data_IF_689695897666
#
_entry.id   IF_689695897666
#
_cell.length_a   1.000
_cell.length_b   1.000
_cell.length_c   1.000
_cell.angle_alpha   90.00
_cell.angle_beta   90.00
_cell.angle_gamma   90.00
#
_symmetry.space_group_name_H-M   'P 1'
#
loop_
_entity.id
_entity.type
_entity.pdbx_description
1 polymer ?
#
# COMPACT_ATOMS: atom_id res chain seq x y z
N UNK A 1 29.27 23.77 -14.52
CA UNK A 1 29.47 21.97 -14.30
C UNK A 1 28.62 20.47 -14.33
N UNK A 2 27.54 20.66 -14.93
CA UNK A 2 26.44 19.48 -14.95
C UNK A 2 25.93 19.78 -16.14
N UNK A 3 27.08 19.93 -17.14
CA UNK A 3 26.56 19.63 -18.39
C UNK A 3 27.85 18.53 -19.48
N UNK A 4 28.42 18.37 -18.56
CA UNK A 4 29.69 17.27 -19.25
C UNK A 4 29.30 15.57 -19.04
N UNK A 5 28.37 15.54 -18.05
CA UNK A 5 27.54 13.81 -17.69
C UNK A 5 26.74 13.24 -18.82
N UNK A 6 25.99 14.33 -19.81
CA UNK A 6 25.33 13.61 -20.56
C UNK A 6 26.30 13.13 -21.93
N UNK A 7 27.46 13.89 -22.08
CA UNK A 7 28.35 13.16 -23.13
C UNK A 7 29.37 12.22 -23.18
N UNK A 8 29.60 11.61 -22.30
CA UNK A 8 29.59 10.58 -21.94
C UNK A 8 29.41 9.22 -22.19
N UNK A 9 27.86 9.47 -21.25
CA UNK A 9 27.02 8.33 -21.40
C UNK A 9 26.39 7.95 -22.88
N UNK A 10 26.34 9.04 -23.75
CA UNK A 10 25.90 8.70 -25.13
C UNK A 10 27.46 8.06 -25.83
N UNK A 11 28.97 8.39 -25.64
CA UNK A 11 29.42 7.43 -26.11
C UNK A 11 29.82 6.32 -25.64
N UNK A 12 28.87 5.68 -24.45
CA UNK A 12 28.61 3.87 -24.48
C UNK A 12 27.57 3.39 -24.94
N UNK A 13 27.23 4.16 -25.81
CA UNK A 13 26.41 3.49 -26.51
C UNK A 13 26.51 3.13 -27.70
N UNK A 14 27.47 2.68 -28.46
CA UNK A 14 28.06 2.49 -29.65
C UNK A 14 29.03 1.41 -29.52
N UNK A 15 28.58 0.41 -29.81
CA UNK A 15 28.80 -1.05 -30.00
C UNK A 15 30.72 -1.22 -30.39
N UNK A 16 31.67 -0.31 -30.23
CA UNK A 16 33.34 -0.33 -30.65
C UNK A 16 34.44 0.14 -30.42
N UNK A 17 34.06 -0.18 -28.69
CA UNK A 17 35.24 -0.31 -27.73
C UNK A 17 36.15 -1.72 -26.95
N UNK A 18 36.57 -2.55 -27.79
CA UNK A 18 37.70 -3.07 -26.58
C UNK A 18 38.51 -2.40 -25.83
N UNK A 19 37.91 -1.91 -24.12
CA UNK A 19 38.55 -1.49 -23.31
C UNK A 19 39.86 -2.13 -23.06
N UNK A 20 41.27 -1.38 -23.28
CA UNK A 20 42.55 -1.70 -22.82
C UNK A 20 42.21 -1.33 -21.34
N UNK A 21 42.94 -2.61 -21.18
CA UNK A 21 43.50 -2.86 -19.38
C UNK A 21 44.25 -1.60 -18.84
N UNK A 22 45.14 -0.82 -19.64
CA UNK A 22 45.59 0.80 -19.13
C UNK A 22 44.41 1.35 -18.75
N UNK A 23 42.83 1.42 -19.63
CA UNK A 23 41.88 2.25 -19.24
C UNK A 23 40.92 1.74 -17.62
N UNK A 24 40.98 0.43 -17.48
CA UNK A 24 40.85 -0.25 -16.31
C UNK A 24 41.11 0.05 -15.38
N UNK A 25 42.94 0.05 -15.39
CA UNK A 25 43.92 0.52 -14.64
C UNK A 25 43.92 1.94 -13.86
N UNK A 26 43.47 2.74 -14.84
CA UNK A 26 43.23 4.37 -14.55
C UNK A 26 42.28 4.99 -14.21
N UNK A 27 41.27 4.15 -14.28
CA UNK A 27 39.57 4.08 -13.47
C UNK A 27 40.15 3.62 -11.97
N UNK A 28 40.42 2.39 -11.69
CA UNK A 28 40.74 2.38 -10.68
C UNK A 28 41.92 3.49 -9.90
N UNK A 29 42.70 3.48 -10.31
CA UNK A 29 44.18 4.15 -9.23
C UNK A 29 43.21 5.80 -9.34
N UNK A 30 42.54 6.73 -10.20
CA UNK A 30 41.26 7.68 -9.60
C UNK A 30 40.95 7.26 -8.70
N UNK A 31 39.77 5.89 -8.67
CA UNK A 31 38.93 5.89 -8.12
C UNK A 31 39.37 5.40 -6.28
N UNK A 32 40.94 4.95 -6.19
CA UNK A 32 41.23 4.59 -4.96
C UNK A 32 42.07 6.15 -4.36
N UNK A 33 42.73 6.72 -5.15
CA UNK A 33 42.99 8.27 -5.08
C UNK A 33 41.46 8.58 -4.21
N UNK A 34 40.38 8.90 -4.75
CA UNK A 34 39.43 9.44 -4.30
C UNK A 34 38.84 8.87 -3.05
N UNK A 35 38.72 7.85 -2.87
CA UNK A 35 38.34 6.73 -1.63
C UNK A 35 39.45 7.19 -0.47
N UNK A 36 40.72 7.56 -0.66
CA UNK A 36 41.57 7.73 0.59
C UNK A 36 41.63 8.89 1.16
N UNK A 37 41.00 10.49 -0.27
CA UNK A 37 41.13 11.58 0.07
C UNK A 37 39.64 11.40 1.32
N UNK A 38 38.76 11.06 1.45
CA UNK A 38 37.67 11.15 1.94
C UNK A 38 36.84 10.08 3.32
N UNK A 39 38.44 9.72 4.12
CA UNK A 39 38.18 8.87 5.19
C UNK A 39 37.09 7.66 5.34
N UNK A 40 36.85 7.38 4.19
CA UNK A 40 35.68 6.07 4.36
C UNK A 40 36.12 4.82 5.32
N UNK A 41 35.32 4.41 6.23
CA UNK A 41 35.67 3.51 7.44
C UNK A 41 36.35 1.65 6.85
N UNK A 42 37.40 1.47 7.13
CA UNK A 42 37.68 0.35 6.42
C UNK A 42 37.18 -0.99 6.17
N UNK A 43 35.79 -0.76 6.81
CA UNK A 43 34.31 -2.02 6.70
C UNK A 43 33.69 -1.41 4.84
N UNK A 44 33.63 0.05 4.81
CA UNK A 44 33.23 -0.16 3.53
C UNK A 44 34.06 -0.26 2.11
N UNK A 45 35.20 0.34 2.49
CA UNK A 45 36.73 -0.56 1.66
C UNK A 45 36.59 -1.75 0.85
N UNK A 46 36.54 -2.51 2.44
CA UNK A 46 36.89 -4.34 2.53
C UNK A 46 35.68 -4.72 1.69
N UNK A 47 33.65 -4.27 2.03
CA UNK A 47 32.80 -4.72 0.91
C UNK A 47 33.01 -4.38 -0.31
N UNK A 48 33.19 -3.45 -0.75
CA UNK A 48 33.36 -2.62 -1.84
C UNK A 48 34.44 -3.30 -2.80
N UNK A 49 35.90 -4.03 -2.21
CA UNK A 49 36.91 -4.99 -2.63
C UNK A 49 35.81 -5.76 -2.83
N UNK A 50 35.65 -7.04 -2.02
CA UNK A 50 34.67 -7.81 -1.86
C UNK A 50 33.95 -8.06 -3.41
N UNK A 51 32.68 -6.91 -3.22
CA UNK A 51 32.09 -6.51 -4.35
C UNK A 51 32.76 -6.68 -5.70
N UNK A 52 33.55 -5.70 -5.82
CA UNK A 52 34.33 -5.38 -7.41
C UNK A 52 35.04 -7.18 -7.60
N UNK A 53 35.92 -7.62 -6.69
CA UNK A 53 36.49 -8.97 -6.55
C UNK A 53 35.69 -10.17 -7.28
N UNK A 54 34.27 -9.96 -6.61
CA UNK A 54 33.31 -10.92 -7.36
C UNK A 54 32.68 -10.49 -8.83
N UNK A 55 32.61 -9.54 -8.96
CA UNK A 55 32.34 -9.34 -10.52
C UNK A 55 33.57 -9.65 -11.37
N UNK A 56 34.81 -9.52 -10.87
CA UNK A 56 35.94 -10.08 -11.05
C UNK A 56 35.70 -11.45 -11.89
N UNK A 57 35.36 -12.39 -10.89
CA UNK A 57 35.33 -13.85 -10.96
C UNK A 57 34.51 -14.02 -12.02
N UNK A 58 32.83 -13.37 -11.69
CA UNK A 58 32.06 -13.47 -12.50
C UNK A 58 32.39 -13.53 -14.08
N UNK A 59 32.78 -12.64 -14.27
CA UNK A 59 33.27 -12.05 -15.64
C UNK A 59 34.88 -12.86 -16.06
N UNK A 60 35.33 -13.50 -15.26
CA UNK A 60 36.44 -14.19 -15.97
C UNK A 60 35.89 -15.89 -16.26
N UNK A 61 35.16 -16.43 -15.20
CA UNK A 61 33.99 -17.41 -15.70
C UNK A 61 33.49 -17.09 -16.71
N UNK A 62 32.57 -16.26 -16.87
CA UNK A 62 31.75 -16.08 -18.47
C UNK A 62 32.63 -15.95 -19.29
N UNK A 63 34.06 -14.98 -19.57
CA UNK A 63 34.74 -15.12 -20.65
C UNK A 63 35.19 -16.38 -21.33
N UNK A 64 35.72 -16.99 -20.12
CA UNK A 64 36.09 -18.68 -20.21
C UNK A 64 35.13 -19.19 -21.16
N UNK A 65 33.82 -19.31 -20.38
CA UNK A 65 33.13 -19.94 -20.96
C UNK A 65 32.62 -19.49 -22.35
N UNK A 66 32.76 -18.47 -22.69
CA UNK A 66 32.66 -17.67 -24.12
C UNK A 66 33.96 -18.46 -25.00
N UNK A 67 35.21 -18.47 -24.71
CA UNK A 67 36.13 -19.21 -25.27
C UNK A 67 36.06 -20.27 -25.19
N UNK A 68 35.95 -21.46 -24.54
CA UNK A 68 35.05 -22.77 -24.65
C UNK A 68 33.81 -22.83 -25.61
N UNK A 69 33.12 -21.97 -26.16
CA UNK A 69 31.91 -21.98 -27.11
C UNK A 69 32.29 -21.97 -28.51
N UNK A 70 33.46 -21.80 -28.61
CA UNK A 70 34.07 -21.58 -30.02
C UNK A 70 34.86 -22.43 -30.29
N UNK A 71 35.32 -23.44 -29.31
CA UNK A 71 36.24 -24.70 -29.83
C UNK A 71 35.07 -25.92 -29.11
N UNK A 72 34.47 -26.61 -29.97
CA UNK A 72 34.07 -27.88 -29.72
C UNK A 72 32.12 -28.01 -29.62
N UNK A 73 31.53 -28.29 -30.67
CA UNK A 73 30.80 -29.23 -30.41
C UNK A 73 30.44 -30.60 -30.45
N UNK A 74 30.42 -31.32 -28.84
CA UNK A 74 29.65 -32.39 -28.62
C UNK A 74 29.62 -32.85 -26.75
N UNK A 75 28.49 -33.43 -26.60
CA UNK A 75 28.29 -34.15 -25.31
C UNK A 75 27.78 -32.95 -23.95
N UNK A 76 26.87 -33.20 -24.25
CA UNK A 76 25.73 -31.97 -23.13
C UNK A 76 25.36 -33.16 -21.86
N UNK A 77 25.91 -34.42 -21.65
CA UNK A 77 25.22 -34.87 -20.58
C UNK A 77 25.82 -34.78 -19.10
N UNK A 78 27.18 -34.30 -19.02
CA UNK A 78 28.11 -34.02 -18.10
C UNK A 78 28.62 -32.91 -17.20
N UNK A 79 27.52 -31.37 -17.88
CA UNK A 79 27.77 -30.30 -17.34
C UNK A 79 27.27 -30.00 -16.16
N UNK A 80 25.90 -30.41 -16.44
CA UNK A 80 25.29 -30.26 -14.95
C UNK A 80 25.50 -30.34 -13.54
N UNK A 81 26.05 -31.37 -13.57
CA UNK A 81 26.76 -32.07 -12.34
C UNK A 81 28.44 -31.26 -12.15
N UNK A 82 29.45 -30.89 -12.84
CA UNK A 82 30.67 -29.85 -12.81
C UNK A 82 30.04 -28.63 -12.30
N UNK A 83 28.84 -27.65 -12.84
CA UNK A 83 28.49 -26.86 -12.40
C UNK A 83 27.76 -26.55 -10.70
N UNK A 84 27.06 -27.95 -10.77
CA UNK A 84 26.43 -27.56 -9.27
C UNK A 84 27.63 -28.28 -8.16
N UNK A 85 29.13 -28.62 -8.31
CA UNK A 85 29.77 -29.06 -7.78
C UNK A 85 30.35 -28.08 -7.47
N UNK A 86 30.95 -27.15 -8.46
CA UNK A 86 31.38 -26.02 -7.79
C UNK A 86 31.50 -24.91 -7.41
N UNK A 87 29.75 -24.65 -7.74
CA UNK A 87 28.85 -23.61 -6.74
C UNK A 87 28.70 -24.16 -5.20
N UNK A 88 28.06 -25.25 -5.28
CA UNK A 88 28.64 -26.02 -3.91
C UNK A 88 30.49 -26.22 -2.84
N UNK A 89 31.44 -26.39 -3.57
CA UNK A 89 32.58 -26.30 -3.47
C UNK A 89 32.85 -24.49 -2.71
N UNK A 90 32.61 -23.54 -4.06
CA UNK A 90 33.03 -22.24 -3.40
C UNK A 90 31.99 -22.32 -2.33
N UNK A 91 30.48 -22.00 -2.26
CA UNK A 91 29.60 -22.17 -1.02
C UNK A 91 29.72 -22.60 0.15
N UNK A 92 30.80 -24.01 0.03
CA UNK A 92 31.73 -24.70 1.55
C UNK A 92 32.63 -23.95 1.87
N UNK A 93 33.27 -23.49 0.93
CA UNK A 93 34.71 -22.74 1.64
C UNK A 93 34.00 -21.48 2.10
N UNK A 94 33.58 -20.79 1.32
CA UNK A 94 33.19 -19.77 1.97
C UNK A 94 31.79 -19.75 3.69
N UNK A 95 31.48 -20.60 3.84
CA UNK A 95 30.97 -21.59 5.01
C UNK A 95 32.00 -21.92 5.99
N UNK A 96 33.31 -22.24 5.41
CA UNK A 96 34.41 -22.49 6.45
C UNK A 96 35.18 -21.29 6.78
N UNK A 97 35.14 -20.23 5.86
CA UNK A 97 36.33 -19.15 6.19
C UNK A 97 35.87 -17.99 6.86
N UNK A 98 33.97 -18.01 7.42
CA UNK A 98 33.25 -17.07 8.16
C UNK A 98 33.26 -17.06 9.97
N UNK A 99 34.69 -16.47 10.46
CA UNK A 99 34.37 -16.67 12.07
C UNK A 99 33.90 -15.63 12.66
N UNK A 100 32.67 -15.27 11.85
CA UNK A 100 31.51 -14.48 12.46
C UNK A 100 30.12 -15.28 12.88
N UNK A 101 29.57 -15.21 14.08
CA UNK A 101 28.53 -16.02 14.43
C UNK A 101 27.20 -14.83 13.85
N UNK A 102 27.27 -14.14 13.61
CA UNK A 102 26.30 -13.27 12.75
C UNK A 102 25.42 -13.61 11.74
N UNK A 103 26.98 -14.02 10.59
CA UNK A 103 26.58 -14.45 9.60
C UNK A 103 25.84 -15.85 9.01
N UNK A 104 26.26 -16.86 10.23
CA UNK A 104 25.53 -17.49 10.14
C UNK A 104 23.93 -17.85 10.63
N UNK A 105 23.65 -16.51 11.90
CA UNK A 105 22.46 -16.47 11.93
C UNK A 105 22.09 -15.89 10.70
N UNK A 106 22.17 -15.14 9.79
CA UNK A 106 21.23 -14.72 8.60
C UNK A 106 21.21 -15.53 7.45
N UNK A 107 22.61 -16.54 7.23
CA UNK A 107 22.21 -17.49 6.36
C UNK A 107 21.00 -18.57 7.12
N UNK A 108 20.87 -19.26 7.97
CA UNK A 108 20.25 -20.10 8.58
C UNK A 108 18.39 -19.41 8.16
N UNK A 109 18.86 -17.87 8.67
CA UNK A 109 17.20 -17.17 8.24
C UNK A 109 16.56 -17.29 6.70
N UNK A 110 18.06 -17.32 6.30
CA UNK A 110 17.61 -17.49 4.57
C UNK A 110 17.12 -18.78 4.22
N UNK A 111 17.93 -20.27 4.71
CA UNK A 111 17.42 -21.61 4.62
C UNK A 111 15.93 -21.90 5.16
N UNK A 112 15.90 -20.85 6.04
CA UNK A 112 14.69 -21.58 6.42
C UNK A 112 13.59 -20.65 5.81
N UNK A 113 13.55 -19.50 5.04
CA UNK A 113 12.49 -18.88 3.96
C UNK A 113 12.59 -19.73 2.66
N UNK A 114 13.60 -20.35 2.19
CA UNK A 114 13.66 -21.19 0.87
C UNK A 114 12.43 -22.84 1.56
N UNK A 115 12.89 -23.31 2.81
CA UNK A 115 11.88 -24.36 3.27
C UNK A 115 10.40 -23.76 3.26
N UNK A 116 9.60 -22.29 3.63
CA UNK A 116 8.65 -22.01 3.96
C UNK A 116 7.64 -21.90 2.40
N UNK A 117 8.74 -21.44 1.47
CA UNK A 117 8.26 -21.70 0.20
C UNK A 117 8.08 -22.90 -0.62
N UNK A 118 8.57 -23.83 -0.13
CA UNK A 118 8.42 -25.14 -0.43
C UNK A 118 7.27 -25.86 0.28
N UNK A 119 6.15 -25.82 1.73
CA UNK A 119 5.30 -25.60 2.46
C UNK A 119 4.01 -25.34 1.37
N UNK A 120 4.31 -24.39 1.06
CA UNK A 120 2.86 -23.20 0.09
C UNK A 120 2.32 -24.16 -0.62
N UNK A 121 2.90 -24.30 -1.48
CA UNK A 121 2.13 -25.68 -2.50
C UNK A 121 1.77 -26.63 -2.04
N UNK A 122 1.60 -27.00 -1.25
CA UNK A 122 0.20 -28.50 -1.12
C UNK A 122 -0.16 -27.86 0.63
N UNK A 123 -1.49 -27.71 0.70
CA UNK A 123 -2.49 -27.98 1.82
C UNK A 123 -3.72 -27.37 1.76
N UNK A 124 -5.54 -28.11 1.13
CA UNK A 124 -6.37 -28.34 1.34
C UNK A 124 -6.60 -28.57 2.96
N UNK A 125 -7.18 -27.42 3.97
CA UNK A 125 -7.56 -27.97 4.91
C UNK A 125 -9.21 -28.39 4.91
N UNK A 126 -9.54 -29.33 5.50
CA UNK A 126 -10.63 -29.50 6.40
C UNK A 126 -10.62 -29.57 7.51
N UNK A 127 -11.79 -28.84 8.42
CA UNK A 127 -11.57 -28.15 9.80
C UNK A 127 -13.11 -29.14 10.13
N UNK A 128 -12.36 -29.78 11.12
CA UNK A 128 -13.67 -30.61 12.09
C UNK A 128 -14.08 -29.50 13.36
N UNK A 129 -15.33 -29.67 13.46
CA UNK A 129 -15.91 -28.69 14.53
C UNK A 129 -15.33 -30.21 16.03
N UNK A 130 -15.23 -29.28 17.09
CA UNK A 130 -15.72 -29.89 18.54
C UNK A 130 -15.98 -28.83 19.19
N UNK A 131 -17.03 -28.75 19.84
CA UNK A 131 -17.53 -28.19 20.53
C UNK A 131 -17.28 -28.17 22.63
N UNK A 132 -16.73 -27.53 23.31
CA UNK A 132 -17.09 -27.78 24.73
C UNK A 132 -16.79 -26.75 25.10
N UNK A 133 -18.26 -26.35 25.89
CA UNK A 133 -18.12 -25.23 27.06
C UNK A 133 -17.54 -25.64 28.31
N UNK A 134 -16.96 -25.11 28.94
CA UNK A 134 -16.76 -24.99 30.54
C UNK A 134 -16.72 -23.35 31.03
N UNK A 135 -17.58 -22.87 31.93
CA UNK A 135 -17.58 -21.69 32.42
C UNK A 135 -16.42 -21.58 33.27
N UNK A 136 -16.12 -20.83 33.89
CA UNK A 136 -15.63 -20.15 35.38
C UNK A 136 -15.97 -18.89 36.23
N UNK A 137 -16.41 -18.41 36.16
CA UNK A 137 -15.80 -17.02 37.18
C UNK A 137 -14.93 -16.28 38.28
N UNK A 138 -14.24 -15.59 38.37
CA UNK A 138 -13.09 -15.28 39.15
C UNK A 138 -13.24 -13.84 38.84
N UNK A 139 -13.40 -12.86 40.17
CA UNK A 139 -13.45 -11.16 40.62
C UNK A 139 -11.93 -10.70 40.51
N UNK A 140 -11.62 -9.66 40.47
CA UNK A 140 -11.03 -8.41 40.95
C UNK A 140 -9.41 -8.11 40.15
N UNK A 141 -9.10 -7.18 39.62
CA UNK A 141 -8.94 -6.08 39.69
C UNK A 141 -8.16 -5.17 38.39
N UNK A 142 -8.29 -3.76 38.71
CA UNK A 142 -8.08 -3.16 36.85
C UNK A 142 -6.60 -2.71 36.59
N UNK A 143 -6.34 -3.68 36.28
CA UNK A 143 -5.14 -3.50 34.64
C UNK A 143 -5.99 -3.68 33.40
N UNK A 144 -5.88 -3.19 32.34
CA UNK A 144 -6.28 -3.50 31.43
C UNK A 144 -5.00 -4.43 30.71
N UNK A 145 -5.60 -5.85 30.62
CA UNK A 145 -4.97 -7.35 29.92
C UNK A 145 -6.18 -6.72 28.78
N UNK A 146 -5.36 -7.62 27.69
CA UNK A 146 -6.14 -7.94 26.34
C UNK A 146 -7.33 -8.90 26.16
N UNK A 147 -7.86 -8.97 27.55
CA UNK A 147 -9.05 -9.76 27.48
C UNK A 147 -10.03 -8.85 27.96
N UNK A 148 -10.22 -7.63 28.04
CA UNK A 148 -11.04 -6.48 27.82
C UNK A 148 -11.29 -5.99 26.47
N UNK A 149 -10.03 -6.07 25.70
CA UNK A 149 -10.50 -5.41 24.24
C UNK A 149 -11.30 -6.78 23.54
N UNK A 150 -10.87 -7.94 23.77
CA UNK A 150 -11.33 -9.47 23.23
C UNK A 150 -12.92 -9.14 23.73
N UNK A 151 -13.59 -8.90 24.53
CA UNK A 151 -14.53 -8.91 25.03
C UNK A 151 -15.78 -7.71 24.09
N UNK A 152 -14.71 -6.42 24.05
CA UNK A 152 -15.12 -5.92 23.39
C UNK A 152 -15.32 -5.62 22.05
N UNK A 153 -14.44 -6.82 21.11
CA UNK A 153 -15.19 -7.29 19.73
C UNK A 153 -15.84 -8.52 19.70
N UNK A 154 -16.04 -9.26 20.56
CA UNK A 154 -16.75 -10.28 20.51
C UNK A 154 -18.30 -9.36 20.52
N UNK A 155 -18.66 -8.37 21.11
CA UNK A 155 -20.02 -7.69 21.15
C UNK A 155 -20.61 -7.10 19.68
N UNK A 156 -19.64 -6.44 19.34
CA UNK A 156 -19.80 -5.66 18.04
C UNK A 156 -20.09 -6.29 17.00
N UNK A 157 -20.42 -7.59 16.82
CA UNK A 157 -19.83 -8.42 15.16
C UNK A 157 -20.59 -9.55 15.01
N UNK A 158 -21.70 -9.64 13.91
CA UNK A 158 -22.23 -10.82 13.95
C UNK A 158 -21.15 -11.88 12.94
N UNK A 159 -21.59 -12.99 12.98
CA UNK A 159 -21.26 -14.19 12.49
C UNK A 159 -20.24 -14.19 11.57
N UNK A 160 -20.90 -13.54 10.15
CA UNK A 160 -20.52 -13.03 9.14
C UNK A 160 -19.32 -11.99 9.20
N UNK A 161 -19.20 -11.34 9.90
CA UNK A 161 -18.52 -10.48 10.13
C UNK A 161 -17.21 -10.38 10.93
N UNK A 162 -17.82 -11.52 11.75
CA UNK A 162 -16.70 -12.25 12.81
C UNK A 162 -15.75 -12.92 11.82
N UNK A 163 -16.31 -13.54 10.74
CA UNK A 163 -14.74 -14.35 10.27
C UNK A 163 -14.10 -12.69 8.74
N UNK A 164 -14.46 -12.40 9.11
CA UNK A 164 -13.81 -10.97 8.05
C UNK A 164 -12.88 -10.35 8.86
N UNK A 165 -13.39 -9.91 9.99
CA UNK A 165 -12.61 -9.29 11.11
C UNK A 165 -11.37 -10.08 11.35
N UNK A 166 -11.75 -11.25 11.94
CA UNK A 166 -10.67 -12.24 12.33
C UNK A 166 -9.84 -12.44 11.26
N UNK A 167 -9.98 -12.91 10.08
CA UNK A 167 -8.95 -12.46 8.91
C UNK A 167 -8.32 -10.82 9.11
N UNK A 168 -8.98 -9.59 8.98
CA UNK A 168 -7.72 -8.89 9.08
C UNK A 168 -7.38 -8.42 10.35
N UNK A 169 -7.67 -9.08 11.51
CA UNK A 169 -7.27 -9.39 12.63
C UNK A 169 -5.67 -10.25 12.41
N UNK A 170 -5.92 -11.44 11.82
CA UNK A 170 -4.72 -11.91 11.47
C UNK A 170 -4.23 -11.35 10.66
N UNK A 171 -4.58 -11.03 9.02
CA UNK A 171 -3.43 -9.99 8.36
C UNK A 171 -3.09 -8.66 8.79
N UNK A 172 -3.84 -7.93 9.92
CA UNK A 172 -3.20 -6.84 10.35
C UNK A 172 -2.01 -7.41 11.28
N UNK A 173 -1.96 -7.96 11.81
CA UNK A 173 -0.70 -9.12 12.86
C UNK A 173 0.44 -9.07 11.71
N UNK A 174 0.20 -9.99 10.44
CA UNK A 174 0.80 -9.71 9.54
C UNK A 174 1.38 -8.42 8.98
N UNK A 175 0.93 -7.98 8.63
CA UNK A 175 0.97 -6.04 8.61
C UNK A 175 1.71 -5.58 9.30
N UNK A 176 2.07 -6.13 10.82
CA UNK A 176 2.47 -5.34 11.54
C UNK A 176 1.34 -4.35 12.68
N UNK A 177 0.03 -4.17 12.35
CA UNK A 177 -0.30 -3.18 12.68
C UNK A 177 -1.57 -4.14 14.21
N UNK A 178 -1.42 -3.10 15.30
CA UNK A 178 -2.32 -3.28 16.54
C UNK A 178 -3.50 -2.76 16.27
N UNK A 179 -4.45 -3.38 15.64
CA UNK A 179 -5.48 -3.33 15.71
C UNK A 179 -6.95 -3.48 16.54
N UNK A 180 -6.37 -3.79 17.41
CA UNK A 180 -7.20 -3.79 18.86
C UNK A 180 -6.82 -2.36 20.07
N UNK A 181 -5.63 -1.38 19.68
CA UNK A 181 -5.02 0.12 20.62
C UNK A 181 -5.90 1.01 19.22
N UNK A 182 -5.99 0.29 17.77
CA UNK A 182 -6.58 1.37 17.00
C UNK A 182 -7.86 1.38 17.44
N UNK A 183 -9.06 0.71 17.83
CA UNK A 183 -10.41 0.27 18.14
C UNK A 183 -10.54 0.69 19.38
N UNK A 184 -9.29 0.20 20.43
CA UNK A 184 -9.59 1.10 21.99
C UNK A 184 -9.21 2.20 22.00
N UNK A 185 -9.06 3.50 21.51
CA UNK A 185 -8.79 4.38 21.17
C UNK A 185 -10.13 5.43 22.59
N UNK A 186 -9.91 5.44 23.43
CA UNK A 186 -10.62 6.38 24.40
C UNK A 186 -10.93 7.59 24.08
N UNK A 187 -12.59 7.46 24.37
CA UNK A 187 -13.29 8.26 23.22
C UNK A 187 -12.62 10.08 24.62
N UNK A 188 -11.75 10.77 23.64
CA UNK A 188 -11.29 12.36 24.13
C UNK A 188 -12.09 13.21 24.17
N UNK A 189 -12.41 14.21 24.84
CA UNK A 189 -12.97 15.12 24.21
C UNK A 189 -13.06 15.60 23.33
N UNK A 190 -11.99 15.41 22.61
CA UNK A 190 -11.25 16.78 21.32
C UNK A 190 -11.35 15.51 20.12
N UNK A 191 -12.18 16.00 19.08
CA UNK A 191 -12.37 15.60 17.49
C UNK A 191 -11.77 16.19 16.73
N UNK A 192 -11.20 14.93 15.61
CA UNK A 192 -10.63 15.48 14.32
C UNK A 192 -12.22 15.07 12.81
N UNK A 193 -12.55 15.80 12.47
CA UNK A 193 -13.79 15.66 11.31
C UNK A 193 -13.25 16.16 10.21
N UNK A 194 -13.12 14.59 9.52
CA UNK A 194 -13.12 14.97 7.80
C UNK A 194 -14.22 15.92 8.09
N UNK A 195 -14.04 16.63 6.82
CA UNK A 195 -15.59 17.20 6.25
C UNK A 195 -15.42 17.55 4.87
N UNK A 196 -16.17 17.26 4.10
CA UNK A 196 -16.54 17.87 2.98
C UNK A 196 -17.75 18.64 2.68
N UNK A 197 -17.60 19.44 2.67
CA UNK A 197 -19.45 20.65 2.03
C UNK A 197 -19.14 20.84 0.61
N UNK A 198 -18.08 21.37 -0.05
CA UNK A 198 -17.66 21.57 -1.50
C UNK A 198 -16.44 21.78 -2.19
N UNK A 199 -15.97 21.33 -3.28
CA UNK A 199 -14.45 21.38 -3.82
C UNK A 199 -13.64 20.38 -3.32
N UNK A 200 -13.80 19.20 -2.38
CA UNK A 200 -12.88 18.44 -1.72
C UNK A 200 -12.51 17.68 -2.84
N UNK A 201 -12.25 17.88 -4.48
CA UNK A 201 -11.27 16.83 -5.52
C UNK A 201 -13.36 15.76 -5.78
N UNK A 202 -12.20 14.96 -6.50
CA UNK A 202 -13.33 13.61 -6.88
C UNK A 202 -13.33 12.44 -5.75
N UNK A 203 -14.11 11.42 -5.97
CA UNK A 203 -14.12 10.11 -4.60
C UNK A 203 -12.67 9.73 -4.18
N UNK A 204 -12.03 9.63 -5.08
CA UNK A 204 -10.44 9.37 -4.77
C UNK A 204 -10.16 10.19 -3.98
N UNK A 205 -10.27 11.36 -4.01
CA UNK A 205 -9.27 12.53 -3.78
C UNK A 205 -10.05 12.69 -2.36
N UNK A 206 -11.30 12.46 -2.16
CA UNK A 206 -11.62 12.22 -0.57
C UNK A 206 -11.14 11.65 0.05
N UNK A 207 -11.58 9.73 -0.64
CA UNK A 207 -11.26 8.56 0.16
C UNK A 207 -9.92 8.97 0.69
N UNK A 208 -8.68 9.36 -0.04
CA UNK A 208 -7.57 9.82 0.27
C UNK A 208 -7.38 10.50 1.47
N UNK A 209 -8.18 11.87 1.30
CA UNK A 209 -8.70 13.22 2.40
C UNK A 209 -8.60 12.13 3.72
N UNK A 210 -9.80 11.36 3.33
CA UNK A 210 -10.41 10.46 4.50
C UNK A 210 -9.66 9.84 5.35
N UNK A 211 -8.91 8.79 4.92
CA UNK A 211 -7.63 7.75 5.34
C UNK A 211 -6.78 8.80 5.99
N UNK A 212 -6.37 9.84 5.57
CA UNK A 212 -4.95 10.55 6.29
C UNK A 212 -5.13 11.61 7.10
N UNK A 213 -6.79 11.69 7.43
CA UNK A 213 -7.26 12.00 8.61
C UNK A 213 -7.61 11.63 9.47
N UNK A 214 -8.21 10.46 9.11
CA UNK A 214 -7.88 9.37 10.37
C UNK A 214 -6.64 8.68 10.75
N UNK A 215 -5.75 8.50 10.24
CA UNK A 215 -4.48 8.08 10.50
C UNK A 215 -3.85 9.90 11.62
N UNK A 216 -4.21 10.70 10.95
CA UNK A 216 -4.30 11.57 11.97
C UNK A 216 -4.57 11.83 13.90
N UNK A 217 -6.22 11.20 13.01
CA UNK A 217 -6.75 11.05 14.31
C UNK A 217 -5.96 10.44 15.80
N UNK A 218 -5.84 9.29 15.10
CA UNK A 218 -5.12 8.27 16.00
C UNK A 218 -3.38 8.88 16.13
N UNK A 219 -2.80 9.82 15.63
CA UNK A 219 -1.61 10.19 15.66
C UNK A 219 -1.70 11.57 17.02
N UNK A 220 -3.04 11.96 17.23
CA UNK A 220 -3.26 13.74 17.91
C UNK A 220 -4.70 12.73 19.01
N UNK A 221 -4.82 11.35 19.02
CA UNK A 221 -5.53 11.17 20.39
C UNK A 221 -6.94 11.50 20.21
N UNK A 222 -7.27 11.81 18.59
CA UNK A 222 -8.41 12.65 18.87
C UNK A 222 -9.85 11.43 17.85
N UNK A 223 -10.95 11.40 18.45
CA UNK A 223 -11.98 10.94 18.00
C UNK A 223 -12.28 11.21 16.56
N UNK A 224 -12.43 10.24 15.60
CA UNK A 224 -12.22 10.15 14.24
C UNK A 224 -13.92 10.41 14.10
N UNK A 225 -14.21 11.39 13.24
CA UNK A 225 -15.08 11.49 12.25
C UNK A 225 -15.53 12.29 11.07
N UNK A 226 -16.44 11.58 10.20
CA UNK A 226 -17.10 11.70 9.19
C UNK A 226 -17.86 13.08 8.57
N UNK A 227 -17.81 14.25 7.78
CA UNK A 227 -19.20 14.52 7.58
C UNK A 227 -18.72 15.32 5.89
N UNK A 228 -19.32 14.63 5.34
CA UNK A 228 -19.50 15.06 4.03
C UNK A 228 -20.88 14.76 3.37
N UNK A 229 -21.21 16.04 3.10
CA UNK A 229 -22.53 16.60 2.74
C UNK A 229 -22.61 17.24 1.36
N UNK A 230 -21.37 16.92 0.27
CA UNK A 230 -21.52 17.13 -1.05
C UNK A 230 -20.53 16.09 -1.65
N UNK A 231 -20.66 15.31 -2.90
CA UNK A 231 -21.93 15.99 -3.55
C UNK A 231 -23.25 15.51 -2.77
N UNK A 232 -23.26 14.75 -1.94
CA UNK A 232 -24.09 13.74 -1.61
C UNK A 232 -23.99 12.92 -0.17
N UNK A 233 -24.62 12.51 0.38
CA UNK A 233 -24.26 12.00 1.99
C UNK A 233 -23.51 10.70 1.76
N UNK A 234 -22.65 10.48 2.64
CA UNK A 234 -21.29 9.36 2.51
C UNK A 234 -22.71 7.93 3.26
N UNK A 235 -23.31 8.32 3.76
CA UNK A 235 -24.08 7.56 4.36
C UNK A 235 -25.27 6.95 3.74
N UNK A 236 -25.57 7.00 2.10
CA UNK A 236 -26.16 6.62 1.44
C UNK A 236 -25.37 5.25 0.77
N UNK A 237 -24.29 5.69 0.90
CA UNK A 237 -23.10 4.39 -0.12
C UNK A 237 -22.35 3.76 1.20
N UNK A 238 -22.42 4.23 2.08
CA UNK A 238 -21.18 3.43 3.13
C UNK A 238 -21.66 3.78 4.43
N UNK A 239 -22.02 2.69 5.40
CA UNK A 239 -22.30 2.96 6.80
C UNK A 239 -20.95 2.11 7.58
N UNK A 240 -20.88 3.06 8.63
CA UNK A 240 -19.62 2.60 10.05
C UNK A 240 -19.71 1.08 9.76
N UNK A 241 -18.25 0.23 9.93
CA UNK A 241 -17.94 -0.71 9.93
C UNK A 241 -17.38 -1.07 11.31
N UNK A 242 -16.22 -1.38 11.28
CA UNK A 242 -15.41 -1.47 13.07
C UNK A 242 -15.62 -0.42 13.75
N UNK A 243 -14.84 0.65 13.31
CA UNK A 243 -15.27 2.09 13.59
C UNK A 243 -16.44 3.07 13.67
N UNK A 244 -17.00 3.37 14.23
CA UNK A 244 -18.48 4.66 14.27
C UNK A 244 -17.66 5.55 14.29
N UNK A 245 -18.08 6.33 12.88
CA UNK A 245 -17.64 7.40 12.69
C UNK A 245 -18.49 8.10 12.90
N UNK A 246 -19.79 7.78 12.97
CA UNK A 246 -21.33 8.41 13.14
C UNK A 246 -21.12 9.02 14.64
N UNK A 247 -20.41 8.83 15.60
CA UNK A 247 -20.98 8.90 16.56
C UNK A 247 -21.69 10.37 17.17
N UNK A 248 -22.35 10.62 17.60
CA UNK A 248 -22.71 12.17 17.88
C UNK A 248 -21.42 12.87 18.01
N UNK A 249 -20.69 14.01 17.79
CA UNK A 249 -20.60 15.11 18.83
C UNK A 249 -21.15 14.97 19.93
N UNK A 250 -20.42 15.31 21.17
CA UNK A 250 -21.13 15.68 22.19
C UNK A 250 -20.76 16.73 23.13
N UNK A 251 -21.22 18.15 21.96
CA UNK A 251 -21.05 19.26 22.03
C UNK A 251 -22.03 19.70 23.19
N UNK A 252 -23.12 19.14 23.19
CA UNK A 252 -24.09 19.95 24.07
C UNK A 252 -24.39 18.84 25.28
N UNK A 253 -23.37 18.14 26.04
CA UNK A 253 -23.83 17.76 27.60
C UNK A 253 -24.15 19.38 28.12
N UNK A 254 -24.84 20.01 28.15
CA UNK A 254 -24.87 20.51 29.70
C UNK A 254 -24.14 19.57 30.65
N UNK A 255 -23.43 20.38 31.24
CA UNK A 255 -22.87 19.59 32.75
C UNK A 255 -24.44 19.67 33.66
N UNK A 256 -24.65 18.09 34.06
CA UNK A 256 -26.10 17.75 34.78
C UNK A 256 -26.17 18.55 35.94
N UNK A 257 -24.78 18.99 36.36
CA UNK A 257 -24.68 19.45 37.72
C UNK A 257 -24.45 21.10 37.62
N UNK A 258 -23.32 21.59 37.19
CA UNK A 258 -23.13 22.83 36.72
C UNK A 258 -23.85 23.47 35.60
N UNK A 259 -24.76 23.07 34.89
CA UNK A 259 -25.56 23.60 34.24
C UNK A 259 -24.89 24.64 32.87
N UNK A 260 -23.55 24.38 32.96
CA UNK A 260 -22.74 25.37 32.05
C UNK A 260 -22.62 24.47 30.82
N UNK A 261 -22.48 25.51 29.60
CA UNK A 261 -22.37 24.92 27.88
C UNK A 261 -21.03 25.20 28.00
N UNK A 262 -20.00 23.80 27.88
CA UNK A 262 -18.64 24.43 27.51
C UNK A 262 -18.75 24.62 25.87
N UNK A 263 -18.32 26.01 26.06
CA UNK A 263 -18.27 26.77 24.45
C UNK A 263 -17.28 25.90 24.04
N UNK A 264 -17.42 24.10 23.20
CA UNK A 264 -16.32 23.88 22.39
C UNK A 264 -15.72 24.69 21.05
N UNK A 265 -13.86 24.38 21.28
CA UNK A 265 -13.28 25.61 20.47
C UNK A 265 -13.17 24.95 19.03
N UNK A 266 -13.16 25.64 17.87
CA UNK A 266 -13.70 25.05 16.16
C UNK A 266 -12.05 25.68 15.73
N UNK A 267 -11.94 24.88 14.70
CA UNK A 267 -11.10 25.33 13.45
C UNK A 267 -10.98 24.51 12.71
N UNK A 268 -11.25 25.25 11.56
CA UNK A 268 -11.12 24.91 10.04
C UNK A 268 -10.32 24.95 9.51
N UNK A 269 -9.61 23.64 8.62
CA UNK A 269 -8.50 23.42 7.69
C UNK A 269 -8.74 23.09 6.61
N UNK A 270 -8.51 23.70 5.50
CA UNK A 270 -8.24 23.32 4.37
C UNK A 270 -7.38 23.60 3.19
N UNK A 271 -7.09 22.03 2.94
CA UNK A 271 -5.91 21.89 2.22
C UNK A 271 -6.07 20.97 0.78
N UNK A 272 -6.78 21.83 -0.03
CA UNK A 272 -7.58 21.28 -1.28
C UNK A 272 -6.43 21.51 -2.17
N UNK A 273 -6.46 21.26 -3.56
CA UNK A 273 -5.72 21.72 -4.72
C UNK A 273 -5.93 23.49 -5.12
N UNK A 274 -7.46 23.50 -4.82
CA UNK A 274 -7.43 25.25 -5.07
C UNK A 274 -7.09 25.85 -4.24
N UNK A 275 -6.24 25.70 -3.07
CA UNK A 275 -5.37 26.73 -2.06
C UNK A 275 -4.27 26.81 -2.33
N UNK A 276 -3.59 27.97 -2.06
CA UNK A 276 -2.37 28.46 -1.69
C UNK A 276 -1.11 27.48 -1.70
N UNK A 277 -0.49 27.41 -2.65
CA UNK A 277 0.47 26.49 -2.39
C UNK A 277 1.67 26.37 -1.36
N UNK A 278 1.89 27.29 -1.18
CA UNK A 278 2.49 27.96 0.08
C UNK A 278 1.96 27.92 1.51
N UNK A 279 0.40 28.01 1.60
CA UNK A 279 -0.50 27.25 2.73
C UNK A 279 -0.01 25.86 2.88
N UNK A 280 -0.14 25.28 1.52
CA UNK A 280 -0.11 23.82 1.86
C UNK A 280 1.28 23.42 2.22
N UNK A 281 2.44 24.09 1.98
CA UNK A 281 3.58 23.58 2.15
C UNK A 281 3.82 23.99 3.76
N UNK A 282 3.24 25.00 3.79
CA UNK A 282 3.09 25.68 5.61
C UNK A 282 2.43 24.38 6.50
N UNK A 283 1.49 23.70 5.87
CA UNK A 283 0.79 22.81 6.56
C UNK A 283 1.84 21.04 6.63
N UNK A 284 1.81 21.32 5.35
CA UNK A 284 2.97 19.99 5.60
C UNK A 284 4.05 20.27 6.63
N UNK A 285 4.45 21.45 6.40
CA UNK A 285 6.05 21.10 7.51
C UNK A 285 5.53 21.30 8.69
N UNK A 286 4.22 22.27 9.20
CA UNK A 286 3.75 22.02 10.56
C UNK A 286 3.58 20.70 10.80
N UNK A 287 3.23 19.99 10.18
CA UNK A 287 2.62 18.71 10.35
C UNK A 287 3.82 17.47 10.81
N UNK A 288 5.36 17.98 10.01
CA UNK A 288 6.22 17.52 9.84
C UNK A 288 7.44 17.18 11.04
N UNK A 289 7.31 19.21 11.54
CA UNK A 289 8.35 19.56 12.59
C UNK A 289 7.57 19.54 13.77
N UNK A 290 6.33 19.72 14.08
CA UNK A 290 5.20 20.65 15.35
C UNK A 290 4.81 19.04 15.91
N UNK A 291 4.47 19.24 17.42
CA UNK A 291 3.23 18.51 17.64
C UNK A 291 1.90 19.39 17.03
N UNK A 292 1.23 18.95 16.38
CA UNK A 292 -0.47 19.55 15.91
C UNK A 292 -0.65 19.98 17.43
N UNK A 293 -1.23 19.23 18.20
CA UNK A 293 -1.59 19.64 19.69
C UNK A 293 -1.53 20.98 20.51
N UNK A 294 0.07 21.59 19.76
CA UNK A 294 0.65 22.97 19.97
C UNK A 294 0.31 23.90 19.16
N UNK A 295 -0.47 23.39 17.99
CA UNK A 295 -0.98 24.26 16.72
C UNK A 295 -2.25 24.45 16.54
N UNK A 296 -2.56 23.17 16.95
CA UNK A 296 -4.26 23.21 16.92
C UNK A 296 -4.99 22.83 18.39
N UNK A 297 -4.73 23.64 19.74
CA UNK A 297 -5.22 23.32 20.57
C UNK A 297 -6.70 23.18 20.48
N UNK A 298 -7.82 23.48 19.28
CA UNK A 298 -8.85 23.25 19.43
C UNK A 298 -9.27 22.06 19.58
N UNK A 299 -10.69 21.81 20.29
CA UNK A 299 -11.37 20.97 20.83
C UNK A 299 -12.05 19.94 19.56
N UNK A 300 -12.78 20.76 18.52
CA UNK A 300 -13.07 20.22 17.15
C UNK A 300 -12.20 21.14 15.67
N UNK A 301 -11.64 19.73 15.10
CA UNK A 301 -10.80 20.31 13.97
C UNK A 301 -11.56 19.86 12.49
N UNK A 302 -11.88 21.03 11.98
CA UNK A 302 -12.68 20.55 10.71
C UNK A 302 -11.69 20.67 9.55
N UNK A 303 -11.37 19.26 9.00
CA UNK A 303 -10.60 19.01 7.93
C UNK A 303 -11.01 18.74 6.76
N UNK A 304 -10.62 19.48 5.87
CA UNK A 304 -10.78 19.32 4.26
C UNK A 304 -9.99 19.53 3.11
N UNK A 305 -9.42 17.55 2.90
CA UNK A 305 -8.16 17.72 2.51
C UNK A 305 -8.35 16.61 1.38
N UNK A 306 -7.39 16.72 0.13
CA UNK A 306 -7.31 15.50 -0.84
C UNK A 306 -5.60 15.21 -0.91
N UNK A 307 -5.08 16.07 0.40
CA UNK A 307 -3.36 15.11 0.63
C UNK A 307 -3.88 13.99 1.11
N UNK A 308 -2.58 13.45 0.99
CA UNK A 308 -2.05 12.06 2.06
C UNK A 308 -0.64 12.55 2.71
N UNK A 309 -1.16 13.18 3.79
CA UNK A 309 -0.16 13.30 4.91
C UNK A 309 0.59 12.10 5.69
N UNK A 310 0.69 10.98 4.85
CA UNK A 310 1.64 9.82 5.94
C UNK A 310 2.95 9.91 6.15
N UNK A 311 3.37 10.55 4.77
CA UNK A 311 4.96 10.81 4.94
C UNK A 311 5.51 11.67 5.76
N UNK A 312 4.48 13.31 6.01
CA UNK A 312 4.65 13.81 6.90
C UNK A 312 4.97 13.83 8.14
N UNK A 313 3.87 12.83 8.01
CA UNK A 313 4.00 12.26 9.86
C UNK A 313 4.58 10.84 10.21
N UNK A 314 4.76 10.78 9.62
CA UNK A 314 6.14 9.32 9.74
C UNK A 314 7.62 10.08 9.53
N UNK A 315 7.98 10.98 9.25
CA UNK A 315 9.07 11.71 9.47
C UNK A 315 9.08 12.48 10.94
N UNK A 316 8.23 12.90 11.36
CA UNK A 316 7.99 13.41 12.60
C UNK A 316 8.22 12.64 13.74
N UNK A 317 9.19 12.71 14.55
CA UNK A 317 9.91 12.31 15.33
C UNK A 317 8.71 11.99 16.63
N UNK A 318 8.09 12.46 16.98
CA UNK A 318 7.05 12.23 17.73
C UNK A 318 5.63 11.58 17.48
N UNK A 319 4.99 11.01 16.51
CA UNK A 319 4.40 10.62 15.92
C UNK A 319 5.06 8.84 15.07
N UNK A 320 6.46 9.34 14.99
CA UNK A 320 6.83 7.98 15.03
C UNK A 320 6.86 6.86 16.14
N UNK A 321 6.91 7.80 17.20
CA UNK A 321 6.54 6.75 18.60
C UNK A 321 4.87 6.21 18.56
N UNK A 322 4.47 6.58 17.94
CA UNK A 322 2.56 6.67 18.03
C UNK A 322 2.50 5.54 17.25
N UNK A 323 3.51 5.26 15.61
CA UNK A 323 3.27 4.71 14.79
C UNK A 323 3.62 2.94 15.30
N UNK A 324 5.04 3.32 15.89
CA UNK A 324 5.64 2.00 16.71
C UNK A 324 4.53 1.12 17.51
N UNK A 325 4.07 2.34 18.30
CA UNK A 325 2.74 1.77 19.18
C UNK A 325 1.86 1.22 18.30
N UNK A 326 1.20 1.45 17.88
CA UNK A 326 0.26 0.93 16.18
C UNK A 326 0.92 0.03 15.78
N UNK A 327 2.22 -0.48 15.60
CA UNK A 327 2.63 -1.15 14.75
C UNK A 327 2.26 -0.84 13.10
N UNK A 328 2.15 0.20 13.13
CA UNK A 328 2.65 1.04 11.54
C UNK A 328 3.94 1.25 11.25
N UNK A 329 4.81 1.40 11.91
CA UNK A 329 6.17 1.93 11.27
C UNK A 329 6.96 0.77 12.72
N UNK A 330 6.64 -0.48 11.63
CA UNK A 330 7.85 -2.00 11.88
C UNK A 330 8.57 -1.90 11.40
N UNK A 331 9.76 -2.84 11.35
CA UNK A 331 11.01 -2.90 10.65
C UNK A 331 11.01 -2.58 8.97
N UNK A 332 9.60 -3.05 8.98
CA UNK A 332 9.62 -3.24 7.19
C UNK A 332 8.77 -2.23 6.63
N UNK A 333 9.71 -0.70 6.91
CA UNK A 333 8.54 0.32 5.97
C UNK A 333 7.45 0.53 5.37
N UNK A 334 6.24 0.06 6.25
CA UNK A 334 4.77 -0.50 5.93
C UNK A 334 4.11 0.82 4.94
N UNK A 335 4.11 0.25 3.11
CA UNK A 335 3.80 2.02 3.04
C UNK A 335 2.06 1.72 2.88
N UNK A 336 2.03 3.02 2.35
CA UNK A 336 0.44 3.69 2.53
C UNK A 336 -0.60 2.29 1.71
N UNK A 337 0.11 2.08 0.69
CA UNK A 337 -0.71 0.47 0.03
C UNK A 337 -1.36 -0.34 0.47
N UNK A 338 -0.34 -0.70 1.82
CA UNK A 338 -0.70 -1.54 2.86
C UNK A 338 -1.84 -0.86 3.73
N UNK A 339 -1.77 0.52 4.19
CA UNK A 339 -2.30 0.77 5.45
C UNK A 339 -3.81 1.41 4.64
N UNK A 340 -3.88 1.58 3.55
CA UNK A 340 -5.30 2.44 2.66
C UNK A 340 -6.11 1.09 2.74
N UNK A 341 -6.27 -0.25 2.08
CA UNK A 341 -6.94 -1.21 2.66
C UNK A 341 -7.43 -1.72 4.00
N UNK A 342 -6.49 -1.53 4.96
CA UNK A 342 -6.96 -1.69 6.20
C UNK A 342 -7.75 -0.58 7.01
N UNK A 343 -7.46 0.47 6.93
CA UNK A 343 -8.56 1.65 7.39
C UNK A 343 -9.23 1.93 6.32
N UNK A 344 -9.72 1.16 5.21
CA UNK A 344 -10.75 1.66 4.18
C UNK A 344 -11.85 0.55 4.99
N UNK A 345 -11.09 -0.94 5.64
CA UNK A 345 -12.27 -1.72 5.92
C UNK A 345 -12.45 -1.93 7.31
N UNK A 346 -12.08 -0.92 8.06
CA UNK A 346 -12.01 -0.51 9.77
C UNK A 346 -13.29 0.94 9.69
N UNK A 347 -13.07 1.44 8.32
CA UNK A 347 -14.13 2.78 8.61
C UNK A 347 -15.51 1.89 7.88
N UNK A 348 -15.54 1.53 6.82
CA UNK A 348 -16.43 1.89 5.90
C UNK A 348 -16.77 0.10 5.97
N UNK A 349 -18.22 -0.15 5.62
CA UNK A 349 -19.12 -1.27 5.23
C UNK A 349 -20.30 -0.80 4.24
N UNK A 350 -20.04 -1.10 2.97
CA UNK A 350 -21.01 -1.11 1.69
C UNK A 350 -23.07 -1.07 2.45
N UNK A 351 -23.53 -0.09 2.16
CA UNK A 351 -24.87 -0.22 2.38
C UNK A 351 -25.96 -1.26 1.60
N UNK A 352 -26.68 -2.27 1.95
CA UNK A 352 -27.32 -3.26 2.13
C UNK A 352 -27.66 -3.13 0.28
N UNK A 353 -28.09 -1.88 -0.29
CA UNK A 353 -28.61 -1.76 -1.78
C UNK A 353 -27.22 -1.93 -2.80
N UNK A 354 -26.01 -1.44 -2.06
CA UNK A 354 -24.64 -1.40 -2.91
C UNK A 354 -24.14 -2.77 -2.57
N UNK A 355 -24.17 -3.28 -1.44
CA UNK A 355 -23.55 -5.05 -1.31
C UNK A 355 -24.96 -6.01 -2.61
N UNK A 356 -25.89 -6.19 -2.64
CA UNK A 356 -26.49 -6.45 -3.47
C UNK A 356 -26.30 -6.07 -4.68
N UNK A 357 -25.93 -5.12 -5.09
CA UNK A 357 -25.61 -4.88 -6.53
C UNK A 357 -23.88 -5.06 -6.77
N UNK A 358 -22.93 -5.09 -5.87
CA UNK A 358 -22.08 -5.68 -5.93
C UNK A 358 -22.18 -7.32 -6.24
N UNK A 359 -23.36 -7.94 -5.33
CA UNK A 359 -23.22 -9.42 -5.05
C UNK A 359 -23.52 -9.97 -6.80
N UNK A 360 -24.70 -9.21 -7.27
CA UNK A 360 -25.24 -9.28 -8.24
C UNK A 360 -23.69 -9.63 -9.42
N UNK A 361 -22.88 -8.61 -9.55
CA UNK A 361 -21.56 -8.98 -10.55
C UNK A 361 -21.20 -10.04 -9.98
N UNK A 362 -21.03 -10.24 -8.87
CA UNK A 362 -19.81 -11.52 -8.30
C UNK A 362 -20.38 -12.86 -8.59
N UNK A 363 -22.08 -12.88 -8.92
CA UNK A 363 -22.50 -13.99 -9.13
C UNK A 363 -22.43 -14.26 -10.65
N UNK A 364 -22.47 -13.17 -11.08
CA UNK A 364 -22.26 -13.35 -13.41
C UNK A 364 -20.78 -13.86 -12.89
N UNK A 365 -20.03 -13.91 -12.52
CA UNK A 365 -18.39 -14.24 -12.40
C UNK A 365 -18.31 -15.85 -12.59
N UNK A 366 -19.53 -16.61 -11.77
CA UNK A 366 -19.52 -18.26 -11.54
C UNK A 366 -18.46 -18.79 -11.60
N UNK A 367 -17.73 -18.78 -10.44
CA UNK A 367 -15.93 -18.91 -10.26
C UNK A 367 -15.63 -18.74 -11.35
N UNK A 368 -15.68 -18.19 -12.45
CA UNK A 368 -13.98 -18.12 -13.56
C UNK A 368 -13.19 -17.18 -12.73
N UNK A 369 -11.89 -17.16 -14.09
CA UNK A 369 -11.32 -15.99 -13.38
C UNK A 369 -11.79 -14.49 -14.08
N UNK A 370 -11.12 -13.82 -12.91
CA UNK A 370 -11.57 -12.24 -13.03
C UNK A 370 -10.70 -11.52 -13.50
N UNK A 371 -10.96 -10.91 -14.38
CA UNK A 371 -9.94 -10.00 -15.02
C UNK A 371 -10.59 -8.14 -14.74
N UNK A 372 -10.25 -7.51 -14.19
CA UNK A 372 -10.24 -6.20 -13.88
C UNK A 372 -9.44 -5.31 -14.92
N UNK A 373 -10.22 -4.47 -15.39
CA UNK A 373 -9.63 -3.25 -16.05
C UNK A 373 -10.31 -2.10 -15.73
N UNK A 374 -9.52 -0.82 -15.26
CA UNK A 374 -9.84 0.46 -14.81
C UNK A 374 -9.11 1.03 -15.95
N UNK A 375 -10.01 2.10 -16.87
CA UNK A 375 -9.61 3.16 -17.43
C UNK A 375 -10.32 4.46 -17.43
N UNK A 376 -9.44 5.51 -17.08
CA UNK A 376 -9.60 6.83 -17.09
C UNK A 376 -9.28 7.26 -17.73
N UNK A 377 -10.04 8.12 -18.99
CA UNK A 377 -9.65 8.72 -20.41
C UNK A 377 -9.60 10.31 -20.04
N UNK A 378 -10.49 11.06 -19.18
CA UNK A 378 -10.58 12.35 -19.34
C UNK A 378 -11.71 13.26 -19.52
N UNK A 379 -11.23 14.26 -20.32
CA UNK A 379 -12.00 14.42 -21.05
C UNK A 379 -12.60 13.88 -22.54
N UNK A 380 -13.41 13.41 -22.94
CA UNK A 380 -14.28 12.74 -23.65
C UNK A 380 -15.61 12.76 -24.28
N UNK A 381 -15.83 12.51 -25.28
CA UNK A 381 -17.43 12.60 -25.84
C UNK A 381 -18.81 12.74 -24.23
N UNK A 382 -18.81 11.70 -23.37
CA UNK A 382 -19.73 11.48 -22.50
C UNK A 382 -19.22 12.17 -21.61
N UNK A 383 -17.61 12.98 -20.97
CA UNK A 383 -17.78 14.11 -20.05
C UNK A 383 -16.68 15.15 -20.59
N UNK A 384 -17.34 16.17 -21.41
CA UNK A 384 -17.12 17.21 -22.07
C UNK A 384 -16.05 18.10 -21.35
N UNK A 385 -16.53 18.18 -19.71
CA UNK A 385 -16.19 19.30 -19.08
C UNK A 385 -15.24 18.66 -18.37
N UNK A 386 -14.39 17.46 -18.54
CA UNK A 386 -13.29 17.39 -17.78
C UNK A 386 -11.93 17.45 -17.84
N UNK A 387 -10.90 17.02 -17.45
CA UNK A 387 -9.38 17.28 -17.36
C UNK A 387 -9.12 16.57 -18.75
N UNK A 388 -8.61 17.14 -19.87
CA UNK A 388 -7.79 16.19 -20.78
C UNK A 388 -6.38 16.02 -20.33
N UNK A 389 -6.49 14.53 -20.53
CA UNK A 389 -5.10 13.79 -19.76
C UNK A 389 -4.58 13.39 -21.26
N UNK A 390 -3.41 13.98 -21.85
CA UNK A 390 -3.21 13.76 -23.27
C UNK A 390 -2.51 12.74 -23.32
N UNK A 391 -1.62 11.71 -22.29
CA UNK A 391 -0.93 10.86 -21.96
C UNK A 391 -1.98 9.66 -21.98
N UNK A 392 -3.27 10.20 -22.00
CA UNK A 392 -4.50 8.93 -22.33
C UNK A 392 -5.28 8.45 -23.34
N UNK A 393 -5.03 8.74 -24.51
CA UNK A 393 -5.24 9.03 -25.49
C UNK A 393 -5.69 7.23 -26.18
N UNK A 394 -4.63 7.20 -26.17
CA UNK A 394 -4.53 5.11 -26.84
C UNK A 394 -5.09 4.07 -25.60
N UNK A 395 -5.15 4.89 -24.53
CA UNK A 395 -5.40 4.05 -23.20
C UNK A 395 -5.90 2.59 -23.51
N UNK A 396 -7.34 2.76 -24.12
CA UNK A 396 -8.20 1.57 -24.27
C UNK A 396 -7.09 0.45 -25.38
N UNK A 397 -6.56 1.04 -26.39
CA UNK A 397 -5.84 0.07 -27.08
C UNK A 397 -4.98 -0.65 -26.29
N UNK A 398 -4.14 0.45 -25.66
CA UNK A 398 -2.99 -0.35 -24.70
C UNK A 398 -3.48 -1.59 -23.73
N UNK A 399 -4.46 -1.16 -22.89
CA UNK A 399 -5.28 -2.23 -22.32
C UNK A 399 -5.84 -3.21 -22.22
N UNK A 400 -6.39 -2.99 -23.51
CA UNK A 400 -7.43 -4.21 -24.19
C UNK A 400 -6.37 -5.10 -25.03
N UNK A 401 -5.14 -4.68 -25.61
CA UNK A 401 -3.93 -5.50 -26.37
C UNK A 401 -3.06 -6.01 -25.18
N UNK A 402 -3.14 -5.51 -24.15
CA UNK A 402 -2.77 -6.13 -22.58
C UNK A 402 -3.53 -7.16 -22.35
N UNK A 403 -4.72 -7.21 -22.27
CA UNK A 403 -5.42 -8.26 -21.79
C UNK A 403 -5.94 -8.99 -22.90
N UNK A 404 -5.63 -9.02 -23.85
CA UNK A 404 -5.72 -10.13 -24.61
C UNK A 404 -4.55 -11.25 -24.85
N UNK A 405 -3.18 -10.23 -24.69
CA UNK A 405 -2.18 -10.78 -24.76
C UNK A 405 -1.68 -11.99 -23.33
N UNK A 406 -2.61 -11.36 -22.36
CA UNK A 406 -2.58 -11.92 -21.18
C UNK A 406 -3.21 -13.40 -20.87
N UNK A 407 -4.54 -12.79 -21.72
CA UNK A 407 -5.03 -14.12 -21.98
C UNK A 407 -4.62 -15.34 -22.85
N UNK A 408 -3.92 -15.22 -23.80
CA UNK A 408 -3.27 -15.98 -25.26
C UNK A 408 -2.14 -16.33 -24.89
N UNK A 409 -1.44 -15.60 -23.54
CA UNK A 409 -0.15 -16.03 -22.93
C UNK A 409 -0.36 -16.97 -21.97
N UNK A 410 -1.11 -17.07 -21.48
CA UNK A 410 -1.72 -17.33 -19.93
C UNK A 410 -2.53 -18.82 -20.21
N UNK A 411 -1.63 -19.98 -20.43
CA UNK A 411 -2.36 -21.16 -20.56
C UNK A 411 -3.19 -21.69 -19.23
N UNK A 412 -3.24 -21.38 -17.90
CA UNK A 412 -4.08 -21.39 -17.20
C UNK A 412 -5.42 -21.05 -16.92
N UNK A 413 -5.81 -20.33 -17.82
CA UNK A 413 -6.44 -19.01 -18.27
C UNK A 413 -8.02 -19.69 -19.13
N UNK A 414 -8.38 -20.65 -18.54
CA UNK A 414 -9.23 -21.15 -19.51
C UNK A 414 -10.67 -21.00 -19.65
N UNK A 415 -11.04 -20.02 -18.80
CA UNK A 415 -12.53 -19.97 -18.23
C UNK A 415 -12.55 -18.38 -17.14
N UNK A 416 -13.14 -17.71 -18.06
CA UNK A 416 -12.57 -16.08 -17.58
C UNK A 416 -13.98 -15.16 -17.76
N UNK A 417 -13.65 -13.99 -17.10
CA UNK A 417 -14.83 -12.94 -17.13
C UNK A 417 -13.98 -11.60 -17.00
N UNK A 418 -14.26 -10.65 -17.84
CA UNK A 418 -13.35 -9.52 -17.69
C UNK A 418 -14.88 -8.35 -17.03
N UNK A 419 -14.12 -7.69 -16.27
CA UNK A 419 -15.26 -6.44 -15.72
C UNK A 419 -14.35 -5.14 -16.07
N UNK A 420 -15.11 -4.39 -17.30
CA UNK A 420 -14.19 -2.84 -17.12
C UNK A 420 -15.31 -1.74 -16.58
N UNK A 421 -14.71 -0.80 -16.13
CA UNK A 421 -14.62 0.36 -15.21
C UNK A 421 -14.26 1.39 -15.96
N UNK A 422 -15.12 2.22 -16.45
CA UNK A 422 -14.31 3.23 -17.34
C UNK A 422 -15.69 4.53 -17.28
N UNK A 423 -14.67 5.65 -17.62
CA UNK A 423 -15.66 6.97 -17.57
C UNK A 423 -15.88 7.34 -18.97
N UNK A 424 -16.16 6.77 -19.69
CA UNK A 424 -16.16 6.87 -21.42
C UNK A 424 -17.06 6.12 -22.31
N UNK A 425 -18.18 5.69 -22.77
CA UNK A 425 -19.47 5.36 -23.79
C UNK A 425 -18.36 4.68 -24.35
N UNK A 426 -17.53 4.78 -25.30
CA UNK A 426 -16.60 4.52 -26.53
C UNK A 426 -16.08 3.33 -25.75
N UNK A 427 -15.22 3.05 -24.67
CA UNK A 427 -14.84 2.03 -24.10
C UNK A 427 -15.47 1.42 -23.77
N UNK A 428 -16.96 1.69 -23.40
CA UNK A 428 -17.39 0.69 -23.09
C UNK A 428 -18.19 -0.20 -24.31
N UNK A 429 -18.78 0.21 -24.79
CA UNK A 429 -18.63 0.00 -26.36
C UNK A 429 -17.67 -1.07 -26.76
N UNK A 430 -16.61 -0.45 -27.10
CA UNK A 430 -15.68 -1.55 -27.78
C UNK A 430 -15.26 -2.92 -26.77
N UNK A 431 -15.24 -2.19 -25.22
CA UNK A 431 -15.43 -3.59 -24.61
C UNK A 431 -16.17 -4.53 -24.91
N UNK A 432 -17.47 -4.20 -24.91
CA UNK A 432 -19.17 -4.74 -25.25
C UNK A 432 -18.53 -5.62 -26.67
N UNK A 433 -18.20 -4.71 -27.84
CA UNK A 433 -17.91 -5.60 -29.07
C UNK A 433 -16.16 -6.57 -29.02
N UNK A 434 -15.50 -6.43 -28.06
CA UNK A 434 -14.17 -7.00 -28.22
C UNK A 434 -14.66 -8.85 -27.41
N UNK A 435 -15.34 -8.19 -26.16
CA UNK A 435 -15.44 -9.57 -25.03
C UNK A 435 -17.03 -9.86 -24.72
N UNK A 436 -17.37 -9.99 -25.73
CA UNK A 436 -18.73 -10.11 -26.16
C UNK A 436 -19.64 -11.22 -24.79
N UNK A 437 -19.39 -12.16 -24.75
CA UNK A 437 -19.47 -13.52 -24.03
C UNK A 437 -18.76 -13.22 -22.81
N UNK A 438 -17.43 -12.67 -22.48
CA UNK A 438 -17.12 -12.72 -21.36
C UNK A 438 -16.73 -11.18 -20.65
N UNK A 439 -17.61 -10.31 -21.12
CA UNK A 439 -17.92 -8.93 -20.57
C UNK A 439 -18.74 -9.28 -19.36
N UNK A 440 -18.83 -8.67 -18.12
CA UNK A 440 -19.54 -8.24 -16.80
C UNK A 440 -19.98 -7.01 -17.26
N UNK A 441 -21.06 -6.23 -17.92
CA UNK A 441 -21.67 -5.28 -18.00
C UNK A 441 -22.24 -4.65 -17.44
N UNK A 442 -21.74 -3.22 -16.38
CA UNK A 442 -22.33 -2.71 -15.67
C UNK A 442 -23.66 -1.41 -16.22
N UNK A 443 -24.59 -1.90 -15.89
CA UNK A 443 -25.76 -0.92 -16.71
C UNK A 443 -26.02 0.72 -15.85
N UNK A 444 -26.30 1.53 -16.17
CA UNK A 444 -26.55 2.97 -16.00
C UNK A 444 -25.46 4.01 -16.76
N UNK A 445 -25.66 4.91 -16.49
CA UNK A 445 -25.14 6.35 -17.46
C UNK A 445 -23.66 6.05 -16.06
N UNK A 446 -22.82 6.80 -17.63
CA UNK A 446 -21.39 7.27 -16.72
C UNK A 446 -21.27 8.79 -16.44
N UNK A 447 -21.18 8.50 -15.12
CA UNK A 447 -21.39 10.20 -14.45
C UNK A 447 -20.08 9.91 -13.33
N UNK A 448 -19.33 11.52 -13.39
CA UNK A 448 -19.05 11.87 -12.07
C UNK A 448 -19.69 12.03 -11.11
N UNK A 449 -19.40 11.38 -9.77
CA UNK A 449 -20.70 11.35 -9.06
C UNK A 449 -20.05 12.56 -8.06
N UNK A 450 -19.00 12.98 -7.91
CA UNK A 450 -19.18 14.46 -7.87
C UNK A 450 -19.74 15.64 -7.96
N UNK A 451 -19.97 15.36 -9.70
CA UNK A 451 -20.49 16.66 -10.36
C UNK A 451 -22.30 16.00 -10.13
N UNK A 452 -22.52 14.92 -9.97
CA UNK A 452 -23.85 14.66 -10.04
C UNK A 452 -24.86 15.21 -8.49
N UNK A 453 -25.17 16.40 -8.94
CA UNK A 453 -26.43 16.77 -7.59
C UNK A 453 -27.60 16.28 -7.44
N UNK A 454 -27.47 15.16 -8.32
CA UNK A 454 -29.17 14.09 -8.42
C UNK A 454 -28.82 12.90 -6.96
N UNK A 455 -29.73 13.02 -6.69
CA UNK A 455 -29.92 11.92 -5.25
C UNK A 455 -29.73 10.50 -6.13
N UNK A 456 -30.10 10.32 -7.49
CA UNK A 456 -29.98 8.97 -7.91
C UNK A 456 -28.46 8.57 -8.53
N UNK A 457 -27.52 9.51 -8.68
CA UNK A 457 -26.26 9.16 -8.68
C UNK A 457 -25.65 8.47 -7.51
N UNK A 458 -26.28 8.59 -6.13
CA UNK A 458 -25.81 9.07 -4.73
C UNK A 458 -26.03 7.61 -4.14
#
# INVERSE_FOLDING_TARGET
DIIDERKDIELLKSDKYNLSSSYIRNVYESLCLRMVRNNLCKRTILSYFLFVVTLCIIWSIHSTSIKSEEDEDFLSSQRSTTYTTITITITTAILRSSTTTRYKKLIQQIYNLDKLNYFYNSSSIKIKRQSTIEHHFSTGTNQLTNDNVSTTIDTLVSQSDETRLKYWLINSKTAGVNLSMVLAQKSQKKYLVYACHANCGGWGDRLRGIMSTFMMSLMLDRDFRIEITHPCNLTRVLKPNFYNWLRPLNVLRRDPITHKSHKLTLKAIMTTDNIKKSYLKNVSKIIQNSTINQIWSEDIIYMSTNKNYFHEMSENLRYRKKFKTYGILTKYDIKLETLFPLFYELLFQPVERVKQQIEQYINMRKNRTLICAQLRKGQNPTLVNDKVLLGRRNITEIIFNFIDNYIKTNDTIIDYKIFVTTDSDAVQKEAKRRYTHHLIHTQGTITHLDRSNTDEAC
#
